data_IF_690287565369
#
_entry.id   IF_690287565369
#
_cell.length_a   1.000
_cell.length_b   1.000
_cell.length_c   1.000
_cell.angle_alpha   90.00
_cell.angle_beta   90.00
_cell.angle_gamma   90.00
#
_symmetry.space_group_name_H-M   'P 1'
#
loop_
_entity.id
_entity.type
_entity.pdbx_description
1 polymer ?
#
# COMPACT_ATOMS: atom_id res chain seq x y z
N UNK A 1 6.14 8.67 17.24
CA UNK A 1 5.47 7.96 17.12
C UNK A 1 5.42 7.41 18.18
N UNK A 2 3.77 7.40 18.65
CA UNK A 2 3.70 6.32 19.73
C UNK A 2 3.96 5.31 19.72
N UNK A 3 4.61 4.61 21.40
CA UNK A 3 4.66 3.27 21.45
C UNK A 3 3.92 2.51 22.05
N UNK A 4 3.53 1.50 21.72
CA UNK A 4 3.31 0.56 23.00
C UNK A 4 3.81 0.43 24.28
N UNK A 5 3.20 0.81 25.48
CA UNK A 5 3.90 0.62 27.07
C UNK A 5 4.55 -0.81 27.11
N UNK A 6 5.76 -1.23 27.33
CA UNK A 6 6.77 -1.85 27.59
C UNK A 6 7.59 -2.32 26.02
N UNK A 7 7.12 -1.35 24.73
CA UNK A 7 7.52 -1.92 23.78
C UNK A 7 9.46 -2.01 23.75
N UNK A 8 10.01 -2.77 23.36
CA UNK A 8 11.71 -3.28 23.39
C UNK A 8 11.59 -3.96 21.84
N UNK A 9 12.15 -2.85 21.14
CA UNK A 9 12.48 -3.09 19.43
C UNK A 9 13.79 -4.17 19.50
N UNK A 10 13.83 -5.11 20.60
CA UNK A 10 14.67 -6.55 20.33
C UNK A 10 13.22 -7.64 20.20
N UNK A 11 11.99 -7.43 20.54
CA UNK A 11 10.88 -8.22 20.42
C UNK A 11 9.80 -7.80 19.84
N UNK A 12 9.96 -8.54 19.00
CA UNK A 12 8.25 -8.40 18.06
C UNK A 12 7.01 -9.32 18.55
N UNK A 13 5.85 -9.02 18.45
CA UNK A 13 5.07 -10.38 18.39
C UNK A 13 5.26 -11.03 17.08
N UNK A 14 5.19 -12.56 16.78
CA UNK A 14 5.48 -12.68 15.18
C UNK A 14 4.79 -12.55 14.32
N UNK A 15 3.56 -11.97 14.36
CA UNK A 15 3.13 -11.37 13.26
C UNK A 15 1.88 -10.46 13.88
N UNK A 16 1.20 -9.75 13.42
CA UNK A 16 0.02 -9.06 13.71
C UNK A 16 -1.04 -8.28 12.23
N UNK A 17 -2.11 -8.73 12.56
CA UNK A 17 -3.11 -9.13 11.46
C UNK A 17 -4.58 -8.02 11.35
N UNK A 18 -4.62 -7.21 10.28
CA UNK A 18 -5.40 -6.47 10.21
C UNK A 18 -6.37 -6.55 9.38
N UNK A 19 -7.74 -5.89 9.68
CA UNK A 19 -8.72 -5.45 8.44
C UNK A 19 -8.58 -4.53 7.95
N UNK A 20 -8.48 -4.49 6.72
CA UNK A 20 -8.28 -2.93 5.76
C UNK A 20 -9.09 -2.75 4.95
N UNK A 21 -10.33 -1.85 4.82
CA UNK A 21 -11.22 -1.27 3.70
C UNK A 21 -11.20 -0.23 3.34
N UNK A 22 -11.42 -0.07 2.13
CA UNK A 22 -11.70 0.77 0.95
C UNK A 22 -12.71 1.26 0.74
N UNK A 23 -13.47 2.71 0.88
CA UNK A 23 -14.92 2.71 0.47
C UNK A 23 -14.90 3.88 -0.79
N UNK A 24 -16.32 3.77 -1.39
CA UNK A 24 -16.48 5.22 -2.20
C UNK A 24 -15.90 6.63 -1.34
N UNK A 25 -16.21 6.38 0.21
CA UNK A 25 -16.01 7.86 0.93
C UNK A 25 -14.54 7.86 0.99
N UNK A 26 -13.93 7.00 1.40
CA UNK A 26 -12.67 6.77 1.67
C UNK A 26 -11.88 6.27 0.29
N UNK A 27 -11.87 6.52 -0.81
CA UNK A 27 -11.02 5.70 -1.60
C UNK A 27 -9.77 5.62 -1.75
N UNK A 28 -8.78 5.57 -1.14
CA UNK A 28 -7.77 5.90 -1.02
C UNK A 28 -6.72 5.46 0.33
N UNK A 29 -5.72 5.03 0.08
CA UNK A 29 -4.62 4.66 0.78
C UNK A 29 -3.61 5.31 0.55
N UNK A 30 -3.29 6.40 1.64
CA UNK A 30 -1.87 6.83 1.20
C UNK A 30 -0.74 6.29 0.86
N UNK A 31 0.31 6.76 0.45
CA UNK A 31 1.93 6.51 -0.14
C UNK A 31 2.80 6.29 1.71
N UNK A 32 2.63 5.08 1.89
CA UNK A 32 3.38 4.57 3.70
C UNK A 32 4.19 3.30 3.04
N UNK A 33 5.15 3.03 4.09
CA UNK A 33 6.18 2.18 3.90
C UNK A 33 6.61 1.68 5.44
N UNK A 34 6.82 0.57 5.33
CA UNK A 34 7.15 -0.33 6.54
C UNK A 34 8.65 -0.96 6.42
N UNK A 35 9.26 -0.91 7.35
CA UNK A 35 10.20 -2.08 7.53
C UNK A 35 10.30 -3.67 7.57
N UNK A 36 9.17 -4.07 7.96
CA UNK A 36 8.60 -4.89 7.84
C UNK A 36 7.83 -5.73 6.43
N UNK A 37 8.03 -6.95 6.17
CA UNK A 37 7.12 -7.84 5.12
C UNK A 37 5.35 -7.42 5.50
N UNK A 38 4.90 -7.13 4.67
CA UNK A 38 3.56 -7.39 5.07
C UNK A 38 2.48 -7.82 3.27
N UNK A 39 2.21 -9.39 4.22
CA UNK A 39 1.17 -10.49 2.79
C UNK A 39 -0.46 -9.89 3.44
N UNK A 40 -1.26 -9.83 2.16
CA UNK A 40 -1.71 -8.98 1.97
C UNK A 40 -3.20 -10.02 0.72
N UNK A 41 -4.55 -10.37 1.35
CA UNK A 41 -5.15 -11.53 1.04
C UNK A 41 -6.49 -10.61 1.02
N UNK A 42 -7.12 -10.63 -0.23
CA UNK A 42 -8.27 -10.64 -0.62
C UNK A 42 -9.39 -11.24 -0.15
N UNK A 43 -10.26 -10.04 0.06
CA UNK A 43 -12.00 -10.97 0.34
C UNK A 43 -12.73 -10.62 -0.46
N UNK A 44 -13.10 -9.11 -0.55
CA UNK A 44 -14.12 -8.31 -1.53
C UNK A 44 -13.60 -7.49 -2.33
N UNK A 45 -13.91 -6.97 -3.52
CA UNK A 45 -14.04 -5.70 -4.17
C UNK A 45 -12.35 -5.98 -5.11
N UNK A 46 -12.05 -4.40 -6.10
CA UNK A 46 -11.40 -4.20 -6.71
C UNK A 46 -10.32 -3.24 -5.77
N UNK A 47 -9.15 -2.88 -5.91
CA UNK A 47 -8.63 -1.97 -6.17
C UNK A 47 -7.55 -2.07 -7.11
N UNK A 48 -6.17 -0.67 -7.04
CA UNK A 48 -4.93 -0.76 -7.30
C UNK A 48 -3.83 -0.17 -6.50
N UNK A 49 -3.01 -1.46 -6.47
CA UNK A 49 -1.44 -0.89 -5.47
C UNK A 49 -0.79 -0.52 -6.35
N UNK A 50 0.23 0.68 -5.89
CA UNK A 50 1.07 1.65 -6.52
C UNK A 50 1.92 1.26 -5.32
N UNK A 51 3.85 1.11 -6.40
CA UNK A 51 4.89 0.91 -4.98
C UNK A 51 5.66 1.81 -5.75
N UNK A 52 6.21 2.19 -4.81
CA UNK A 52 7.62 2.93 -5.26
C UNK A 52 8.32 2.05 -4.55
N UNK A 53 9.72 1.83 -5.13
CA UNK A 53 10.66 0.45 -4.66
C UNK A 53 11.85 1.29 -4.39
N UNK A 54 11.34 1.86 -3.18
CA UNK A 54 12.53 2.80 -2.82
C UNK A 54 13.63 2.21 -2.09
N UNK A 55 13.73 0.97 -1.72
CA UNK A 55 14.65 0.29 -1.03
C UNK A 55 15.44 0.02 -2.50
N UNK A 56 15.36 -0.07 -3.49
CA UNK A 56 16.20 -0.23 -4.79
C UNK A 56 17.23 1.23 -5.21
N UNK A 57 18.06 0.22 -5.67
CA UNK A 57 18.94 1.61 -6.40
C UNK A 57 17.79 2.19 -7.44
N UNK A 58 18.26 3.97 -8.10
CA UNK A 58 17.61 3.98 -8.56
C UNK A 58 18.10 4.01 -10.54
N UNK A 59 16.85 3.94 -11.06
CA UNK A 59 16.57 3.50 -12.74
C UNK A 59 18.12 4.28 -13.40
N UNK A 60 18.75 3.61 -14.46
CA UNK A 60 19.45 4.40 -15.34
C UNK A 60 18.38 5.67 -16.18
N UNK A 61 18.90 7.22 -15.29
CA UNK A 61 18.25 7.70 -15.77
C UNK A 61 17.84 8.47 -14.66
N UNK A 62 17.89 8.12 -13.53
CA UNK A 62 17.47 8.67 -12.03
C UNK A 62 15.73 8.50 -11.75
N UNK A 63 15.68 8.22 -10.35
CA UNK A 63 14.78 7.62 -10.01
C UNK A 63 13.89 6.90 -9.59
N UNK A 64 13.78 6.02 -8.46
CA UNK A 64 13.03 4.81 -8.13
C UNK A 64 12.38 4.22 -9.22
N UNK A 65 11.75 2.72 -9.40
CA UNK A 65 11.10 1.56 -10.21
C UNK A 65 9.89 2.03 -9.24
N UNK A 66 8.52 2.34 -10.28
CA UNK A 66 7.43 2.48 -9.76
C UNK A 66 6.99 1.26 -10.14
N UNK A 67 6.09 0.00 -9.50
CA UNK A 67 4.84 -0.70 -9.86
C UNK A 67 3.96 -0.53 -9.78
N UNK A 68 2.88 -0.56 -10.24
CA UNK A 68 1.18 -1.18 -10.71
C UNK A 68 0.76 -2.13 -10.38
N UNK A 69 -0.42 -2.47 -10.10
CA UNK A 69 -1.33 -3.46 -10.23
C UNK A 69 -2.22 -3.79 -9.75
N UNK A 70 -3.31 -4.52 -10.23
CA UNK A 70 -4.78 -4.17 -10.17
C UNK A 70 -5.19 -5.95 -9.27
N UNK A 71 -5.75 -5.00 -8.09
CA UNK A 71 -6.16 -6.47 -7.03
C UNK A 71 -7.91 -6.70 -6.65
N UNK A 72 -8.11 -8.06 -6.92
CA UNK A 72 -9.59 -8.54 -7.31
C UNK A 72 -9.67 -10.38 -7.86
N UNK A 73 -11.04 -10.64 -7.72
CA UNK A 73 -11.22 -11.86 -8.17
C UNK A 73 -10.86 -12.61 -9.42
N UNK A 74 -10.72 -11.65 -10.20
CA UNK A 74 -10.59 -12.19 -12.01
C UNK A 74 -8.95 -12.29 -11.99
N UNK A 75 -8.48 -13.48 -11.69
CA UNK A 75 -7.22 -14.02 -11.55
C UNK A 75 -6.65 -13.76 -13.42
N UNK A 76 -7.57 -14.75 -13.79
CA UNK A 76 -7.72 -14.86 -15.34
C UNK A 76 -7.49 -13.91 -16.11
N UNK A 77 -7.84 -12.66 -15.88
CA UNK A 77 -7.34 -11.47 -16.63
C UNK A 77 -6.24 -10.54 -15.42
N UNK A 78 -5.62 -11.03 -14.68
CA UNK A 78 -4.22 -10.92 -14.20
C UNK A 78 -4.45 -10.14 -12.77
N UNK A 79 -5.60 -10.09 -12.43
CA UNK A 79 -5.66 -9.52 -10.92
C UNK A 79 -5.08 -10.31 -10.10
N UNK A 80 -4.52 -10.00 -8.69
CA UNK A 80 -3.80 -10.45 -7.66
C UNK A 80 -4.93 -10.65 -6.87
N UNK A 81 -5.36 -11.67 -6.25
CA UNK A 81 -6.65 -12.11 -4.82
C UNK A 81 -5.03 -12.53 -3.51
N UNK A 82 -3.98 -12.33 -3.56
CA UNK A 82 -3.00 -12.28 -2.73
C UNK A 82 -1.94 -11.44 -3.30
N UNK A 83 -0.73 -10.76 -2.21
CA UNK A 83 0.14 -9.95 -2.79
C UNK A 83 1.03 -10.05 -1.88
N UNK A 84 2.48 -10.06 -1.56
CA UNK A 84 3.44 -9.81 -0.73
C UNK A 84 3.91 -7.96 -0.79
N UNK A 85 4.21 -7.41 0.12
CA UNK A 85 5.49 -6.15 -0.32
C UNK A 85 6.38 -6.36 0.96
N UNK A 86 7.27 -6.64 0.42
CA UNK A 86 8.96 -6.35 1.21
C UNK A 86 8.76 -5.08 1.76
N UNK A 87 9.84 -4.86 3.09
CA UNK A 87 10.12 -3.56 3.69
C UNK A 87 10.47 -2.66 2.96
N UNK A 88 10.79 -1.50 3.12
CA UNK A 88 11.73 -0.54 2.20
C UNK A 88 10.45 0.03 1.00
N UNK A 89 9.42 -0.72 0.47
CA UNK A 89 8.54 0.27 -0.11
C UNK A 89 7.21 0.74 -0.08
N UNK A 90 7.55 2.25 -0.66
CA UNK A 90 6.30 2.85 -0.53
C UNK A 90 4.94 2.71 -1.55
N UNK A 91 4.08 2.31 -0.09
CA UNK A 91 2.71 1.64 -0.89
C UNK A 91 1.62 2.94 -0.58
N UNK A 92 0.79 2.88 -1.69
CA UNK A 92 -0.37 3.82 -1.56
C UNK A 92 -1.27 2.45 -2.94
N UNK A 93 -2.65 2.52 -2.23
CA UNK A 93 -3.47 1.96 -2.93
C UNK A 93 -4.91 3.01 -2.92
N UNK A 94 -5.77 2.08 -4.20
CA UNK A 94 -7.21 3.28 -4.19
C UNK A 94 -8.13 1.94 -4.96
N UNK A 95 -9.12 2.48 -4.39
CA UNK A 95 -10.74 1.92 -4.83
C UNK A 95 -10.96 1.95 -6.50
N UNK A 96 -11.15 0.40 -6.91
CA UNK A 96 -11.92 0.56 -8.44
C UNK A 96 -12.91 0.24 -8.01
N UNK A 97 -13.97 1.15 -9.22
CA UNK A 97 -15.34 0.58 -9.07
C UNK A 97 -15.32 -0.96 -9.12
N UNK A 98 -16.51 -1.66 -8.88
CA UNK A 98 -17.37 -2.88 -8.63
C UNK A 98 -17.36 -2.84 -10.26
N UNK A 99 -17.68 -3.76 -11.08
CA UNK A 99 -17.78 -4.73 -12.39
C UNK A 99 -19.61 -4.12 -11.93
N UNK A 100 -20.08 -2.95 -13.14
CA UNK A 100 -21.58 -2.60 -13.43
C UNK A 100 -22.59 -3.83 -13.75
N UNK A 101 -22.06 -5.21 -14.07
CA UNK A 101 -22.56 -6.25 -14.20
C UNK A 101 -23.21 -6.90 -12.93
N UNK A 102 -22.50 -6.81 -11.79
CA UNK A 102 -22.59 -7.00 -10.87
C UNK A 102 -23.59 -6.23 -9.77
N UNK A 103 -25.12 -6.42 -10.16
CA UNK A 103 -25.96 -5.85 -8.93
C UNK A 103 -25.73 -5.32 -7.60
N UNK A 104 -24.82 -5.04 -7.09
CA UNK A 104 -24.00 -4.75 -5.82
C UNK A 104 -23.45 -3.50 -5.91
N UNK A 105 -24.30 -2.15 -5.38
CA UNK A 105 -23.33 -0.87 -4.60
C UNK A 105 -22.41 -0.91 -4.53
N UNK A 106 -21.14 -0.31 -5.25
CA UNK A 106 -19.61 -0.98 -5.25
C UNK A 106 -19.86 -0.79 -3.83
N UNK A 107 -19.03 -1.94 -3.53
CA UNK A 107 -18.83 -2.21 -1.94
C UNK A 107 -17.54 -2.25 -1.37
N UNK A 108 -16.54 -1.11 -2.03
CA UNK A 108 -15.10 -1.11 -1.46
C UNK A 108 -14.21 -2.40 -1.78
N UNK A 109 -13.06 -2.03 -0.79
CA UNK A 109 -11.80 -3.11 -1.19
C UNK A 109 -11.54 -3.57 -0.04
N UNK A 110 -12.22 -4.88 0.90
CA UNK A 110 -11.76 -5.09 1.84
C UNK A 110 -10.67 -6.50 1.51
N UNK A 111 -10.05 -6.53 2.33
CA UNK A 111 -9.03 -7.52 2.74
C UNK A 111 -7.83 -7.66 3.88
N UNK A 112 -7.45 -8.94 4.30
CA UNK A 112 -6.53 -8.51 5.77
C UNK A 112 -4.72 -8.22 5.45
N UNK A 113 -4.39 -7.61 6.09
CA UNK A 113 -3.13 -7.53 5.76
C UNK A 113 -2.17 -8.13 7.00
N UNK A 114 -1.08 -9.31 7.20
CA UNK A 114 -0.34 -9.78 7.95
C UNK A 114 1.04 -9.40 7.99
N UNK A 115 1.56 -8.82 8.78
CA UNK A 115 2.67 -7.90 8.94
C UNK A 115 3.67 -8.76 9.61
N UNK A 116 4.88 -8.94 9.21
CA UNK A 116 5.86 -10.05 9.66
C UNK A 116 7.46 -9.58 10.08
N UNK A 117 7.78 -9.44 10.96
CA UNK A 117 7.84 -9.21 12.22
C UNK A 117 6.44 -8.20 12.41
N UNK A 118 6.03 -8.70 13.62
CA UNK A 118 4.33 -7.98 14.07
C UNK A 118 4.52 -6.39 13.80
N UNK A 119 3.47 -5.70 13.67
CA UNK A 119 3.85 -4.16 13.20
C UNK A 119 3.81 -3.29 14.15
N UNK A 120 4.73 -2.77 14.30
CA UNK A 120 4.68 -1.27 15.12
C UNK A 120 5.15 -0.21 14.82
N UNK A 121 4.70 1.40 15.19
CA UNK A 121 4.58 2.38 14.62
C UNK A 121 5.53 3.26 14.03
N UNK A 122 6.91 2.94 15.23
CA UNK A 122 8.22 3.13 14.81
C UNK A 122 8.37 2.63 13.55
N UNK A 123 8.28 1.42 12.94
CA UNK A 123 8.48 0.69 11.37
C UNK A 123 7.61 1.59 10.51
N UNK A 124 6.57 2.50 10.55
CA UNK A 124 5.85 3.04 9.67
C UNK A 124 6.14 4.76 9.84
N UNK A 125 6.74 4.68 7.93
CA UNK A 125 6.57 6.60 8.23
C UNK A 125 5.90 6.34 6.41
N UNK A 126 5.36 8.01 6.30
CA UNK A 126 4.58 8.32 5.66
C UNK A 126 5.51 8.96 4.46
N UNK A 127 5.61 8.96 2.85
CA UNK A 127 5.81 10.08 2.24
C UNK A 127 5.54 11.40 1.85
N UNK A 128 6.18 12.01 2.47
CA UNK A 128 6.01 13.38 2.11
C UNK A 128 5.69 14.28 0.46
N UNK A 129 5.08 15.11 0.73
CA UNK A 129 5.04 15.62 -0.75
C UNK A 129 6.17 16.22 -1.31
N UNK A 130 6.94 16.58 -0.53
CA UNK A 130 8.21 17.56 -1.05
C UNK A 130 9.06 16.15 -1.53
N UNK A 131 9.18 15.07 -0.99
CA UNK A 131 10.62 13.85 -0.87
C UNK A 131 9.65 13.10 -2.34
N UNK A 132 8.40 13.16 -2.81
CA UNK A 132 7.80 12.52 -3.78
C UNK A 132 8.65 12.85 -5.27
N UNK A 133 8.89 13.93 -5.43
CA UNK A 133 9.84 14.38 -6.90
C UNK A 133 10.94 13.84 -7.16
N UNK A 134 11.83 13.74 -5.74
CA UNK A 134 12.81 13.36 -5.68
C UNK A 134 12.95 12.06 -6.00
N UNK A 135 12.32 11.03 -5.70
CA UNK A 135 12.05 9.83 -5.58
C UNK A 135 11.64 9.25 -6.98
N UNK A 136 10.41 10.04 -7.43
CA UNK A 136 9.98 9.17 -8.66
C UNK A 136 10.15 10.25 -10.23
N UNK A 137 10.60 11.27 -9.91
CA UNK A 137 10.67 12.70 -10.95
C UNK A 137 9.54 12.86 -11.40
N UNK A 138 9.86 14.48 -11.39
CA UNK A 138 8.65 15.34 -11.59
C UNK A 138 7.04 15.04 -12.18
N UNK A 139 7.71 13.98 -13.77
CA UNK A 139 6.46 13.65 -13.98
C UNK A 139 4.95 12.51 -13.48
N UNK A 140 6.39 11.68 -13.16
CA UNK A 140 5.36 10.65 -12.50
C UNK A 140 5.00 11.12 -11.07
N UNK A 141 5.55 12.29 -10.23
CA UNK A 141 4.98 12.62 -9.11
C UNK A 141 3.77 13.28 -9.37
N UNK A 142 3.42 13.91 -10.42
CA UNK A 142 2.69 14.62 -10.91
C UNK A 142 1.37 13.68 -11.14
N UNK A 143 1.95 12.58 -11.62
CA UNK A 143 0.43 11.83 -11.83
C UNK A 143 0.43 10.92 -10.28
N UNK A 144 0.93 10.60 -9.16
CA UNK A 144 0.65 10.25 -8.45
C UNK A 144 0.91 11.08 -7.01
N UNK A 145 0.64 12.43 -6.85
CA UNK A 145 0.68 13.10 -6.29
C UNK A 145 -0.84 13.15 -5.03
N UNK A 146 -1.53 12.77 -5.80
CA UNK A 146 -2.87 12.75 -5.01
C UNK A 146 -3.32 11.35 -4.11
N UNK A 147 -1.75 11.05 -4.46
CA UNK A 147 -2.03 9.54 -3.57
C UNK A 147 -0.78 9.94 -2.04
N UNK A 148 -0.50 10.94 -1.97
CA UNK A 148 0.51 11.68 -1.40
C UNK A 148 -0.48 12.19 -0.09
N UNK A 149 0.14 11.71 1.22
CA UNK A 149 -1.46 12.20 2.65
C UNK A 149 -1.22 14.18 2.66
N UNK A 150 -2.29 14.71 2.70
CA UNK A 150 -2.79 16.31 3.14
C UNK A 150 -2.78 16.01 4.58
N UNK A 151 -1.63 17.50 4.71
CA UNK A 151 -1.79 17.97 6.17
C UNK A 151 -3.07 18.51 6.72
#
# INVERSE_FOLDING_TARGET
MPQRTGFDPAYRNASTTIWYYLTPQTPQGSFHRLRSRTIHTLHRGRGVFILIHADEPDLPGGGKRVESFAVGPDVAKGERAQWIIDGGKFTASFLLPDDASLDMSSSGLLISETVVPGFEYCDLDFLHAEDLQSLVGPKKAKEVSWLVKRE
#
